data_IF_378177636449
#
_entry.id   IF_378177636449
#
_cell.length_a   1.000
_cell.length_b   1.000
_cell.length_c   1.000
_cell.angle_alpha   90.00
_cell.angle_beta   90.00
_cell.angle_gamma   90.00
#
_symmetry.space_group_name_H-M   'P 1'
#
loop_
_entity.id
_entity.type
_entity.pdbx_description
1 polymer ?
#
# COMPACT_ATOMS: atom_id res chain seq x y z
N UNK A 1 13.10 62.07 -1.44
CA UNK A 1 14.39 61.07 -1.43
C UNK A 1 14.90 60.95 -2.92
N UNK A 2 15.22 61.70 -3.87
CA UNK A 2 16.45 61.50 -4.19
C UNK A 2 17.38 61.02 -5.02
N UNK A 3 17.51 60.67 -6.46
CA UNK A 3 17.80 61.64 -7.11
C UNK A 3 17.78 61.00 -8.47
N UNK A 4 16.98 61.37 -10.11
CA UNK A 4 18.05 62.14 -11.04
C UNK A 4 19.05 61.67 -11.46
N UNK A 5 19.27 61.36 -12.75
CA UNK A 5 20.36 61.58 -13.90
C UNK A 5 20.29 60.49 -14.65
N UNK A 6 19.42 60.97 -16.32
CA UNK A 6 19.48 62.19 -17.14
C UNK A 6 21.16 61.76 -17.81
N UNK A 7 20.93 61.74 -19.09
CA UNK A 7 22.27 61.38 -20.07
C UNK A 7 21.96 60.95 -21.58
N UNK A 8 21.09 62.60 -22.17
CA UNK A 8 20.97 63.10 -23.72
C UNK A 8 22.83 62.79 -24.50
N UNK A 9 22.60 62.49 -25.51
CA UNK A 9 23.79 63.14 -26.36
C UNK A 9 23.27 62.71 -27.62
N UNK A 10 23.37 63.86 -28.68
CA UNK A 10 23.24 64.18 -30.30
C UNK A 10 24.80 64.06 -31.02
N UNK A 11 24.91 63.53 -31.99
CA UNK A 11 26.03 64.01 -32.88
C UNK A 11 25.33 63.38 -33.94
N UNK A 12 24.48 64.46 -35.58
CA UNK A 12 25.03 65.28 -35.85
C UNK A 12 26.04 65.18 -36.59
N UNK A 13 26.26 65.02 -37.72
CA UNK A 13 27.35 65.75 -39.04
C UNK A 13 28.11 64.98 -39.81
N UNK A 14 27.99 64.61 -41.27
CA UNK A 14 29.04 64.20 -42.17
C UNK A 14 28.50 64.14 -43.83
N UNK A 15 28.10 65.10 -44.15
CA UNK A 15 28.22 64.93 -45.53
C UNK A 15 29.57 65.35 -45.97
N UNK A 16 30.12 64.57 -47.18
CA UNK A 16 31.14 64.43 -47.87
C UNK A 16 30.69 63.99 -49.23
N UNK A 17 30.98 64.46 -50.49
CA UNK A 17 30.62 64.27 -51.91
C UNK A 17 31.60 64.49 -52.68
N UNK A 18 31.76 63.60 -53.62
CA UNK A 18 32.60 64.05 -54.87
C UNK A 18 33.93 63.10 -54.85
N UNK A 19 34.36 61.93 -56.34
CA UNK A 19 35.27 61.60 -56.30
C UNK A 19 35.42 60.61 -57.80
N UNK A 20 34.84 60.98 -58.62
CA UNK A 20 34.59 60.20 -59.32
C UNK A 20 35.92 59.80 -60.45
N UNK A 21 36.34 58.30 -60.54
CA UNK A 21 37.57 57.85 -61.07
C UNK A 21 36.69 56.79 -61.87
N UNK A 22 36.73 56.85 -63.09
CA UNK A 22 36.10 55.66 -64.23
C UNK A 22 37.50 54.79 -64.24
N UNK A 23 37.08 53.84 -64.06
CA UNK A 23 37.66 52.29 -64.10
C UNK A 23 37.04 51.74 -65.47
N UNK A 24 38.08 51.27 -66.07
CA UNK A 24 37.71 50.51 -67.48
C UNK A 24 36.68 49.28 -67.51
N UNK A 25 35.43 49.11 -67.98
CA UNK A 25 34.76 47.89 -68.36
C UNK A 25 35.56 46.34 -68.07
N UNK A 26 35.58 45.10 -67.32
CA UNK A 26 35.45 44.48 -67.29
C UNK A 26 34.54 43.74 -66.82
N UNK A 27 34.01 42.78 -68.10
CA UNK A 27 32.68 42.50 -68.75
C UNK A 27 33.10 40.83 -67.30
N UNK A 28 31.98 40.34 -66.86
CA UNK A 28 31.59 39.25 -66.95
C UNK A 28 32.27 38.54 -65.70
N UNK A 29 31.19 38.75 -64.80
CA UNK A 29 31.06 37.46 -63.45
C UNK A 29 30.20 37.50 -62.23
N UNK A 30 30.45 39.06 -61.92
CA UNK A 30 29.17 39.45 -60.67
C UNK A 30 27.75 38.56 -60.41
N UNK A 31 27.31 37.67 -61.34
CA UNK A 31 26.01 37.05 -61.13
C UNK A 31 26.33 35.90 -59.97
N UNK A 32 27.62 35.24 -60.14
CA UNK A 32 28.36 33.70 -59.23
C UNK A 32 28.68 34.48 -58.00
N UNK A 33 29.19 35.48 -57.80
CA UNK A 33 29.86 35.68 -56.42
C UNK A 33 28.28 36.21 -55.31
N UNK A 34 27.05 37.05 -55.75
CA UNK A 34 26.15 37.37 -54.97
C UNK A 34 25.51 35.61 -54.93
N UNK A 35 25.32 34.87 -55.76
CA UNK A 35 24.65 33.85 -55.32
C UNK A 35 25.17 32.55 -54.79
N UNK A 36 26.50 32.28 -54.58
CA UNK A 36 27.36 32.38 -53.96
C UNK A 36 27.82 32.84 -52.33
N UNK A 37 27.71 34.10 -52.41
CA UNK A 37 27.72 34.36 -50.96
C UNK A 37 26.19 34.25 -49.96
N UNK A 38 25.20 34.25 -50.90
CA UNK A 38 23.42 33.58 -50.66
C UNK A 38 23.40 32.42 -50.09
N UNK A 39 24.26 31.35 -50.91
CA UNK A 39 24.37 30.02 -50.47
C UNK A 39 25.30 29.61 -49.52
N UNK A 40 26.38 30.55 -48.96
CA UNK A 40 27.17 30.18 -47.83
C UNK A 40 26.90 30.91 -46.76
N UNK A 41 25.48 32.02 -47.16
CA UNK A 41 25.14 32.37 -45.75
C UNK A 41 23.77 31.68 -45.10
N UNK A 42 23.05 30.96 -46.37
CA UNK A 42 22.29 29.73 -45.93
C UNK A 42 22.67 28.41 -45.58
N UNK A 43 24.23 28.34 -45.48
CA UNK A 43 25.08 27.33 -45.33
C UNK A 43 25.12 27.55 -43.54
N UNK A 44 25.69 28.97 -43.35
CA UNK A 44 26.08 29.47 -42.36
C UNK A 44 24.81 28.90 -41.16
N UNK A 45 23.78 29.47 -41.38
CA UNK A 45 22.54 29.50 -40.80
C UNK A 45 22.01 27.97 -40.26
N UNK A 46 22.32 27.27 -41.00
CA UNK A 46 21.94 25.52 -40.95
C UNK A 46 22.29 25.13 -39.98
N UNK A 47 23.49 25.71 -39.36
CA UNK A 47 25.14 24.98 -38.75
C UNK A 47 24.53 24.73 -37.29
N UNK A 48 23.66 25.31 -36.69
CA UNK A 48 23.44 25.69 -35.14
C UNK A 48 21.59 24.83 -34.58
N UNK A 49 21.84 23.72 -35.17
CA UNK A 49 21.41 22.89 -34.49
C UNK A 49 22.24 22.63 -33.45
N UNK A 50 21.79 23.35 -32.26
CA UNK A 50 22.38 22.89 -31.05
C UNK A 50 21.66 21.78 -30.41
N UNK A 51 22.35 20.32 -30.78
CA UNK A 51 21.72 19.29 -30.54
C UNK A 51 21.60 19.31 -29.00
N UNK A 52 20.29 18.98 -28.31
CA UNK A 52 19.97 18.87 -27.08
C UNK A 52 20.36 17.73 -26.59
N UNK A 53 21.77 17.93 -25.57
CA UNK A 53 22.28 16.85 -24.90
C UNK A 53 21.10 16.32 -23.90
N UNK A 54 21.00 15.28 -24.32
CA UNK A 54 20.31 14.33 -23.63
C UNK A 54 20.96 13.25 -22.14
N UNK A 55 20.52 13.32 -20.83
CA UNK A 55 20.99 12.35 -20.05
C UNK A 55 20.13 11.07 -20.45
N UNK A 56 20.63 10.01 -19.50
CA UNK A 56 19.65 8.85 -18.81
C UNK A 56 19.47 8.83 -17.78
N UNK A 57 18.21 8.74 -17.14
CA UNK A 57 18.04 8.06 -15.59
C UNK A 57 17.55 7.10 -15.41
N UNK A 58 18.02 6.68 -14.70
CA UNK A 58 17.61 5.12 -14.12
C UNK A 58 16.72 5.03 -12.58
N UNK A 59 15.81 4.65 -12.59
CA UNK A 59 14.62 4.50 -11.79
C UNK A 59 15.35 3.47 -10.96
N UNK A 60 15.66 3.24 -9.87
CA UNK A 60 15.65 2.11 -8.94
C UNK A 60 14.82 2.71 -7.58
N UNK A 61 13.22 1.89 -8.28
CA UNK A 61 12.37 2.57 -6.85
C UNK A 61 11.95 0.97 -6.06
N UNK A 62 11.78 1.69 -4.74
CA UNK A 62 11.07 0.13 -3.77
C UNK A 62 9.51 0.89 -3.87
N UNK A 63 8.55 -0.13 -4.33
CA UNK A 63 8.47 -1.43 -4.75
C UNK A 63 9.05 -1.29 -6.29
N UNK A 64 9.67 -2.36 -6.50
CA UNK A 64 10.26 -2.74 -7.93
C UNK A 64 9.17 -2.84 -8.76
N UNK A 65 7.96 -2.83 -9.09
CA UNK A 65 6.90 -3.01 -9.96
C UNK A 65 5.90 -2.17 -9.83
N UNK A 66 5.22 -2.30 -10.65
CA UNK A 66 3.84 -1.04 -10.67
C UNK A 66 4.03 0.24 -10.10
N UNK A 67 4.27 0.76 -10.27
CA UNK A 67 4.81 2.25 -9.95
C UNK A 67 4.93 2.94 -11.39
N UNK A 68 4.12 4.08 -10.88
CA UNK A 68 4.18 5.10 -12.19
C UNK A 68 4.94 6.63 -11.45
N UNK A 69 5.28 7.10 -12.92
CA UNK A 69 5.89 8.42 -12.03
C UNK A 69 5.64 9.73 -13.21
N UNK A 70 5.46 10.91 -13.11
CA UNK A 70 4.72 11.80 -13.40
C UNK A 70 6.22 12.81 -13.84
N UNK A 71 7.15 13.35 -14.94
CA UNK A 71 8.04 13.94 -15.35
C UNK A 71 7.84 15.33 -15.47
N UNK A 72 8.25 16.38 -15.11
CA UNK A 72 8.07 17.88 -15.08
C UNK A 72 6.03 17.89 -15.79
N UNK A 73 5.69 17.24 -14.93
CA UNK A 73 4.06 17.37 -14.97
C UNK A 73 3.33 17.04 -16.22
N UNK A 74 3.94 16.13 -17.17
CA UNK A 74 3.73 16.41 -18.95
C UNK A 74 3.85 14.80 -18.96
N UNK A 75 4.16 13.90 -18.49
CA UNK A 75 4.16 12.73 -18.71
C UNK A 75 4.14 11.60 -17.97
N UNK A 76 3.53 10.61 -17.98
CA UNK A 76 2.93 9.22 -16.98
C UNK A 76 3.66 8.38 -17.56
N UNK A 77 4.38 7.61 -17.13
CA UNK A 77 5.50 6.61 -17.35
C UNK A 77 5.63 5.42 -16.39
N UNK A 78 5.65 3.85 -17.14
CA UNK A 78 6.26 3.14 -16.50
C UNK A 78 7.62 1.79 -17.03
N UNK A 79 8.21 3.10 -17.22
CA UNK A 79 9.89 2.70 -17.58
C UNK A 79 10.53 2.48 -16.25
N UNK A 80 12.11 1.99 -16.03
CA UNK A 80 12.98 2.15 -15.35
C UNK A 80 13.85 2.67 -15.85
N UNK A 81 14.21 3.45 -17.38
CA UNK A 81 15.51 4.14 -18.03
C UNK A 81 14.48 5.03 -18.53
N UNK A 82 14.44 6.25 -18.52
CA UNK A 82 14.18 7.70 -18.78
C UNK A 82 15.15 8.66 -19.56
N UNK A 83 15.16 9.08 -20.77
CA UNK A 83 15.92 10.11 -21.25
C UNK A 83 15.45 11.45 -21.19
N UNK A 84 15.83 11.82 -20.58
CA UNK A 84 16.13 13.44 -19.84
C UNK A 84 16.59 14.34 -20.75
N UNK A 85 16.31 15.67 -21.18
CA UNK A 85 17.26 17.00 -21.73
C UNK A 85 18.49 17.05 -20.12
N UNK A 86 19.21 17.53 -20.29
CA UNK A 86 20.22 18.66 -19.52
C UNK A 86 19.37 19.66 -18.49
N UNK A 87 19.62 19.46 -17.12
CA UNK A 87 18.76 20.37 -16.60
C UNK A 87 18.03 19.74 -15.00
N UNK A 88 17.49 20.48 -14.31
CA UNK A 88 16.64 20.47 -13.34
C UNK A 88 15.14 19.79 -13.30
N UNK A 89 14.91 18.75 -13.56
CA UNK A 89 13.56 17.72 -13.75
C UNK A 89 12.91 17.52 -12.30
N UNK A 90 11.40 17.69 -12.34
CA UNK A 90 10.96 17.17 -11.08
C UNK A 90 10.09 15.89 -11.22
N UNK A 91 10.29 15.27 -10.67
CA UNK A 91 9.67 13.77 -10.73
C UNK A 91 8.40 13.60 -9.52
N UNK A 92 7.27 13.30 -9.92
CA UNK A 92 6.34 12.69 -9.00
C UNK A 92 6.21 11.00 -9.14
N UNK A 93 6.72 10.19 -8.20
CA UNK A 93 6.42 9.26 -7.95
C UNK A 93 5.34 8.40 -7.41
N UNK A 94 4.88 7.52 -7.51
CA UNK A 94 3.88 6.99 -7.13
C UNK A 94 3.68 5.24 -7.49
N UNK A 95 3.48 4.68 -6.57
CA UNK A 95 2.21 3.30 -6.36
C UNK A 95 1.56 2.47 -5.52
N UNK A 96 0.71 1.65 -5.37
CA UNK A 96 -0.19 0.97 -4.92
C UNK A 96 0.29 0.66 -3.52
N UNK A 97 -0.79 1.19 -2.82
CA UNK A 97 -0.59 1.51 -1.46
C UNK A 97 0.62 2.15 -0.38
N UNK A 98 1.37 3.02 -1.99
CA UNK A 98 2.35 4.16 -1.15
C UNK A 98 1.82 5.26 -1.65
N UNK A 99 1.99 6.02 -0.81
CA UNK A 99 2.71 7.62 -1.08
C UNK A 99 2.93 8.42 -2.03
N UNK A 100 2.62 9.45 -2.58
CA UNK A 100 2.99 9.98 -3.67
C UNK A 100 4.29 10.93 -3.50
N UNK A 101 5.24 10.24 -3.83
CA UNK A 101 6.70 11.39 -3.35
C UNK A 101 7.28 12.31 -4.35
N UNK A 102 7.36 13.30 -4.33
CA UNK A 102 8.16 14.25 -4.88
C UNK A 102 9.29 14.38 -4.63
N UNK A 103 10.40 14.49 -5.79
CA UNK A 103 11.72 14.46 -5.74
C UNK A 103 12.12 15.44 -7.03
N UNK A 104 13.35 15.87 -6.87
CA UNK A 104 13.96 16.61 -8.09
C UNK A 104 15.42 16.35 -8.96
N UNK A 105 15.74 15.61 -9.58
CA UNK A 105 17.16 15.13 -10.29
C UNK A 105 17.61 16.22 -11.29
N UNK A 106 18.80 16.37 -11.25
CA UNK A 106 19.88 17.14 -11.90
C UNK A 106 20.05 16.04 -13.13
N UNK A 107 19.93 16.21 -14.55
CA UNK A 107 20.10 15.65 -15.31
C UNK A 107 21.80 15.60 -15.83
N UNK A 108 22.86 15.58 -15.87
CA UNK A 108 23.45 15.28 -16.77
C UNK A 108 24.05 15.10 -18.18
N UNK A 109 24.42 15.78 -19.22
CA UNK A 109 23.88 15.67 -20.53
C UNK A 109 25.40 14.42 -20.62
N UNK A 110 24.72 13.65 -20.95
CA UNK A 110 25.69 12.39 -21.65
C UNK A 110 26.06 11.51 -20.61
N UNK A 111 25.46 11.46 -19.50
CA UNK A 111 25.67 10.46 -18.03
C UNK A 111 24.31 9.86 -18.04
N UNK A 112 24.54 8.54 -17.15
CA UNK A 112 23.84 7.82 -16.61
C UNK A 112 23.38 8.47 -15.22
N UNK A 113 22.20 8.65 -14.77
CA UNK A 113 21.88 8.88 -12.95
C UNK A 113 21.16 8.40 -12.55
N UNK A 114 21.48 7.43 -11.21
CA UNK A 114 20.39 6.82 -10.73
C UNK A 114 20.09 7.13 -9.50
N UNK A 115 18.84 7.45 -10.06
CA UNK A 115 17.53 7.68 -9.02
C UNK A 115 17.25 6.31 -7.50
N UNK A 116 17.26 6.73 -6.91
CA UNK A 116 16.95 5.10 -5.75
C UNK A 116 16.00 5.83 -4.76
N UNK A 117 15.12 5.12 -4.69
CA UNK A 117 14.04 6.16 -4.06
C UNK A 117 13.19 4.98 -3.51
N UNK A 118 12.96 4.72 -2.08
CA UNK A 118 11.77 4.30 -1.35
C UNK A 118 10.26 4.45 -1.25
N UNK A 119 9.62 4.45 -1.64
CA UNK A 119 8.32 5.18 -1.06
C UNK A 119 7.93 4.29 -0.17
N UNK A 120 7.23 5.32 0.92
CA UNK A 120 6.87 4.87 2.13
C UNK A 120 5.10 4.22 2.06
N UNK A 121 4.97 3.64 3.12
CA UNK A 121 3.11 3.43 2.73
C UNK A 121 2.26 4.06 3.07
N UNK A 122 1.33 4.00 2.28
CA UNK A 122 0.24 5.20 2.75
C UNK A 122 -0.08 5.13 4.14
N UNK A 123 -0.90 6.03 5.35
CA UNK A 123 -1.43 6.05 6.45
C UNK A 123 -2.57 4.86 5.87
N UNK A 124 -3.46 5.04 5.15
CA UNK A 124 -5.01 4.66 4.65
C UNK A 124 -4.39 3.05 4.71
N UNK A 125 -3.62 2.70 3.48
CA UNK A 125 -3.07 1.32 4.06
C UNK A 125 -2.72 0.85 4.84
N UNK A 126 -1.67 1.28 5.80
CA UNK A 126 -1.60 1.04 7.02
C UNK A 126 -2.60 0.82 7.93
N UNK A 127 -3.49 1.99 8.33
CA UNK A 127 -5.25 1.44 8.62
C UNK A 127 -5.37 0.63 8.04
N UNK A 128 -6.08 0.16 6.85
CA UNK A 128 -6.42 -0.82 6.14
C UNK A 128 -5.90 -2.09 6.64
N UNK A 129 -4.76 -2.32 6.25
CA UNK A 129 -3.95 -3.74 6.99
C UNK A 129 -3.99 -4.08 8.06
N UNK A 130 -4.36 -2.99 9.42
CA UNK A 130 -4.79 -3.34 10.47
C UNK A 130 -6.01 -3.69 10.80
N UNK A 131 -6.79 -3.29 9.86
CA UNK A 131 -8.16 -3.60 10.23
C UNK A 131 -8.32 -5.28 9.80
N UNK A 132 -8.08 -4.82 8.72
CA UNK A 132 -7.80 -6.43 7.93
C UNK A 132 -7.45 -7.58 8.70
N UNK A 133 -6.21 -7.47 9.17
CA UNK A 133 -5.52 -8.24 10.59
C UNK A 133 -6.75 -8.68 11.40
N UNK A 134 -7.34 -7.60 11.95
CA UNK A 134 -8.30 -7.46 13.07
C UNK A 134 -9.42 -8.30 12.69
N UNK A 135 -9.87 -7.75 11.30
CA UNK A 135 -11.02 -8.84 10.45
C UNK A 135 -10.79 -9.96 10.82
N UNK A 136 -9.79 -10.90 9.81
CA UNK A 136 -9.14 -12.24 10.07
C UNK A 136 -8.91 -12.76 11.07
N UNK A 137 -8.48 -12.00 12.13
CA UNK A 137 -8.59 -12.72 13.83
C UNK A 137 -10.00 -13.01 14.36
N UNK A 138 -10.77 -11.87 14.37
CA UNK A 138 -11.87 -11.96 14.88
C UNK A 138 -13.00 -13.30 13.91
N UNK A 139 -12.76 -13.41 12.42
CA UNK A 139 -13.16 -14.36 11.87
C UNK A 139 -12.83 -15.71 12.13
N UNK A 140 -11.69 -15.89 12.39
CA UNK A 140 -11.09 -16.58 13.29
C UNK A 140 -11.45 -17.42 14.59
N UNK A 141 -11.91 -16.38 15.42
CA UNK A 141 -12.21 -16.71 16.55
C UNK A 141 -13.58 -16.82 16.32
N UNK A 142 -14.37 -16.54 15.40
CA UNK A 142 -15.98 -17.32 15.16
C UNK A 142 -15.82 -18.49 14.97
N UNK A 143 -15.01 -18.80 14.54
CA UNK A 143 -15.40 -20.41 14.15
C UNK A 143 -14.52 -21.48 15.08
N UNK A 144 -13.13 -20.78 15.87
CA UNK A 144 -12.93 -21.43 16.95
C UNK A 144 -13.73 -21.54 17.91
N UNK A 145 -14.55 -20.52 18.90
CA UNK A 145 -15.38 -20.39 19.91
C UNK A 145 -16.66 -21.14 19.83
N UNK A 146 -17.62 -21.84 19.25
CA UNK A 146 -18.36 -22.27 19.12
C UNK A 146 -17.77 -24.04 18.76
N UNK A 147 -16.39 -24.42 18.68
CA UNK A 147 -16.20 -25.60 18.49
C UNK A 147 -15.58 -26.13 20.52
N UNK A 148 -15.07 -24.49 21.08
CA UNK A 148 -15.02 -24.59 22.30
C UNK A 148 -15.58 -24.63 22.69
N UNK A 149 -16.75 -24.32 22.79
CA UNK A 149 -18.20 -24.37 23.71
C UNK A 149 -19.01 -25.22 23.61
N UNK A 150 -19.01 -26.07 22.51
CA UNK A 150 -19.64 -27.35 22.29
C UNK A 150 -18.84 -28.69 22.83
N UNK A 151 -17.61 -28.58 22.80
CA UNK A 151 -16.93 -29.68 23.40
C UNK A 151 -16.55 -29.47 24.91
N UNK A 152 -16.73 -28.14 25.17
CA UNK A 152 -17.20 -28.19 27.34
C UNK A 152 -18.24 -28.83 27.26
N UNK A 153 -19.66 -28.13 26.58
CA UNK A 153 -21.22 -29.07 26.86
C UNK A 153 -20.74 -30.42 26.55
N UNK A 154 -20.40 -30.64 25.41
CA UNK A 154 -20.02 -32.38 25.54
C UNK A 154 -19.39 -33.33 26.89
N UNK A 155 -18.07 -32.50 27.15
CA UNK A 155 -17.56 -33.02 28.74
C UNK A 155 -18.50 -32.45 29.84
N UNK A 156 -19.11 -31.78 30.00
CA UNK A 156 -20.05 -31.37 31.04
C UNK A 156 -21.11 -32.92 30.85
N UNK A 157 -21.88 -32.95 29.87
CA UNK A 157 -23.04 -33.86 29.78
C UNK A 157 -22.44 -35.33 30.10
N UNK A 158 -20.79 -35.38 29.66
CA UNK A 158 -20.06 -37.18 30.13
C UNK A 158 -20.40 -36.83 31.50
N UNK A 159 -20.08 -36.02 32.24
CA UNK A 159 -19.27 -35.98 33.34
C UNK A 159 -20.14 -35.99 34.42
N UNK A 160 -21.51 -35.04 33.94
CA UNK A 160 -22.97 -35.55 34.67
C UNK A 160 -23.42 -36.65 34.46
N UNK A 161 -23.32 -37.69 33.22
CA UNK A 161 -23.81 -39.15 33.04
C UNK A 161 -22.73 -39.85 33.96
N UNK A 162 -21.48 -39.51 34.47
CA UNK A 162 -20.62 -40.19 35.36
C UNK A 162 -21.42 -40.04 37.24
N UNK A 163 -21.55 -39.00 36.78
CA UNK A 163 -21.58 -38.41 38.22
C UNK A 163 -23.18 -39.37 38.77
N UNK A 164 -24.35 -39.17 38.09
CA UNK A 164 -25.77 -39.63 37.50
C UNK A 164 -25.13 -41.00 38.47
N UNK A 165 -24.21 -42.61 37.77
CA UNK A 165 -24.14 -43.43 37.90
C UNK A 165 -23.52 -43.45 39.63
N UNK A 166 -22.33 -42.94 39.71
CA UNK A 166 -21.79 -43.10 41.00
C UNK A 166 -22.79 -42.73 42.48
N UNK A 167 -23.79 -42.07 42.21
CA UNK A 167 -25.07 -41.89 42.63
C UNK A 167 -25.48 -42.45 43.07
N UNK A 168 -25.89 -43.52 41.64
CA UNK A 168 -27.17 -44.77 42.33
C UNK A 168 -26.37 -45.86 42.61
N UNK A 169 -25.38 -45.99 41.86
CA UNK A 169 -24.32 -46.76 42.52
C UNK A 169 -24.55 -46.85 44.03
N UNK A 170 -24.10 -45.58 44.74
CA UNK A 170 -23.85 -45.84 46.63
C UNK A 170 -25.49 -45.79 46.92
N UNK A 171 -26.53 -45.35 46.12
CA UNK A 171 -28.20 -45.35 47.12
C UNK A 171 -28.19 -47.16 47.04
N UNK A 172 -27.48 -47.59 45.61
CA UNK A 172 -28.11 -49.38 45.72
C UNK A 172 -27.70 -49.92 46.38
N UNK A 173 -26.01 -49.49 46.82
CA UNK A 173 -25.28 -49.95 48.37
C UNK A 173 -25.99 -49.83 49.25
N UNK A 174 -26.20 -48.32 49.56
CA UNK A 174 -27.08 -47.81 51.31
C UNK A 174 -28.26 -48.64 51.23
N UNK A 175 -29.07 -49.13 49.88
CA UNK A 175 -30.45 -49.69 50.37
C UNK A 175 -29.70 -51.76 50.15
N UNK A 176 -28.94 -51.84 50.10
CA UNK A 176 -28.36 -53.24 50.68
C UNK A 176 -27.82 -53.45 51.92
N UNK A 177 -27.28 -52.30 52.05
CA UNK A 177 -26.89 -52.39 53.73
C UNK A 177 -28.18 -51.93 54.52
N UNK A 178 -28.92 -51.44 54.09
CA UNK A 178 -29.64 -51.47 55.43
C UNK A 178 -31.06 -52.22 55.36
N UNK A 179 -31.30 -53.41 54.28
CA UNK A 179 -32.13 -54.71 54.19
C UNK A 179 -31.23 -55.70 54.22
N UNK A 180 -29.58 -55.69 54.11
CA UNK A 180 -28.86 -57.08 54.42
C UNK A 180 -29.15 -57.49 56.14
N UNK A 181 -29.20 -58.50 55.84
CA UNK A 181 -29.03 -59.37 57.54
C UNK A 181 -27.87 -60.34 57.61
N UNK A 182 -27.27 -60.41 56.61
CA UNK A 182 -26.16 -60.80 56.99
C UNK A 182 -25.06 -59.82 57.54
N UNK A 183 -23.78 -60.58 58.60
CA UNK A 183 -23.20 -59.80 58.83
C UNK A 183 -22.19 -59.51 58.07
N UNK A 184 -21.81 -61.01 56.86
CA UNK A 184 -20.52 -60.88 56.64
C UNK A 184 -20.31 -59.83 54.76
N UNK A 185 -21.67 -59.41 54.83
CA UNK A 185 -21.95 -58.96 53.52
C UNK A 185 -22.20 -57.24 54.21
N UNK A 186 -22.53 -57.41 55.25
CA UNK A 186 -22.51 -55.89 56.18
C UNK A 186 -21.22 -55.46 56.20
N UNK A 187 -19.66 -55.85 56.33
CA UNK A 187 -18.83 -55.91 56.54
C UNK A 187 -18.07 -55.53 55.35
N UNK A 188 -18.67 -56.47 54.37
CA UNK A 188 -17.78 -56.08 52.89
C UNK A 188 -18.21 -54.35 52.26
N UNK A 189 -19.58 -54.69 52.83
CA UNK A 189 -20.42 -52.91 51.99
C UNK A 189 -19.70 -51.91 52.98
N UNK A 190 -20.07 -52.34 54.51
CA UNK A 190 -19.00 -50.81 55.11
C UNK A 190 -17.71 -50.72 54.50
N UNK A 191 -16.84 -51.98 54.75
CA UNK A 191 -15.09 -51.83 54.47
C UNK A 191 -15.16 -51.64 53.35
N UNK A 192 -15.28 -51.96 52.42
CA UNK A 192 -14.62 -52.15 50.91
C UNK A 192 -15.63 -51.17 49.90
N UNK A 193 -16.46 -51.89 49.70
CA UNK A 193 -17.70 -51.04 48.66
C UNK A 193 -18.29 -49.60 48.88
N UNK A 194 -18.51 -49.23 49.83
CA UNK A 194 -18.99 -47.69 50.63
C UNK A 194 -18.42 -47.19 50.26
N UNK A 195 -16.90 -46.96 50.85
CA UNK A 195 -15.75 -46.37 51.22
C UNK A 195 -15.12 -46.08 49.26
N UNK A 196 -14.92 -46.94 48.72
CA UNK A 196 -14.57 -47.07 47.09
C UNK A 196 -15.68 -46.13 46.23
N UNK A 197 -17.15 -46.34 46.24
CA UNK A 197 -17.89 -45.72 45.72
C UNK A 197 -18.47 -44.20 46.57
N UNK A 198 -18.60 -44.10 47.29
CA UNK A 198 -17.55 -42.46 47.29
C UNK A 198 -16.48 -41.70 46.96
N UNK A 199 -15.56 -42.41 46.94
CA UNK A 199 -14.31 -42.27 46.40
C UNK A 199 -14.71 -41.80 45.08
N UNK A 200 -15.25 -42.32 44.51
CA UNK A 200 -15.63 -42.66 42.46
C UNK A 200 -16.77 -41.43 42.46
N UNK A 201 -17.63 -41.55 43.36
CA UNK A 201 -18.23 -40.26 43.37
C UNK A 201 -18.05 -38.76 43.24
N UNK A 202 -16.93 -38.58 44.64
CA UNK A 202 -15.46 -37.35 44.79
C UNK A 202 -15.11 -37.01 43.17
N UNK A 203 -14.41 -38.08 42.93
CA UNK A 203 -14.18 -37.94 41.85
C UNK A 203 -14.92 -37.53 40.40
N UNK A 204 -15.85 -38.22 40.16
CA UNK A 204 -16.91 -37.82 39.58
C UNK A 204 -17.64 -36.20 39.62
N UNK A 205 -18.07 -35.72 40.59
CA UNK A 205 -18.18 -34.71 41.51
C UNK A 205 -17.08 -33.52 41.11
N UNK A 206 -15.65 -33.88 41.16
CA UNK A 206 -14.50 -33.18 40.73
C UNK A 206 -14.51 -32.36 39.28
N UNK A 207 -14.86 -33.99 38.01
CA UNK A 207 -14.65 -33.93 36.89
C UNK A 207 -15.93 -33.18 36.06
N UNK A 208 -17.00 -33.31 37.30
CA UNK A 208 -18.76 -32.38 36.82
C UNK A 208 -18.43 -30.77 37.22
N UNK A 209 -17.69 -30.41 38.39
CA UNK A 209 -17.25 -29.13 37.91
C UNK A 209 -16.18 -28.20 37.45
N UNK A 210 -15.48 -29.11 36.99
CA UNK A 210 -14.46 -28.76 35.94
C UNK A 210 -15.15 -28.62 34.45
N UNK A 211 -15.64 -29.48 33.95
CA UNK A 211 -16.52 -29.36 33.09
C UNK A 211 -17.32 -28.28 33.01
N UNK A 212 -18.08 -28.37 33.75
CA UNK A 212 -19.31 -27.13 34.18
C UNK A 212 -18.53 -25.60 33.97
N UNK A 213 -17.01 -25.72 34.69
CA UNK A 213 -16.40 -24.71 35.00
C UNK A 213 -16.39 -24.22 32.90
N UNK A 214 -15.67 -25.19 32.61
CA UNK A 214 -14.78 -25.21 31.34
C UNK A 214 -15.79 -24.67 30.27
N UNK A 215 -17.06 -24.97 30.45
CA UNK A 215 -18.38 -24.91 30.07
C UNK A 215 -19.02 -23.48 29.60
N UNK A 216 -18.80 -22.60 31.33
CA UNK A 216 -19.38 -21.33 31.19
C UNK A 216 -18.11 -20.31 30.80
N UNK A 217 -16.73 -21.29 31.00
CA UNK A 217 -16.20 -20.49 30.22
C UNK A 217 -15.81 -19.94 28.45
N UNK A 218 -16.62 -21.05 28.15
CA UNK A 218 -16.65 -21.28 26.65
C UNK A 218 -17.84 -20.60 26.85
N UNK A 219 -18.37 -20.51 27.14
CA UNK A 219 -19.76 -19.99 26.83
C UNK A 219 -19.30 -18.55 26.90
N UNK A 220 -19.01 -17.87 27.82
CA UNK A 220 -18.60 -16.55 27.53
C UNK A 220 -17.59 -16.14 26.65
N UNK A 221 -16.34 -16.79 26.47
CA UNK A 221 -15.63 -16.65 25.07
C UNK A 221 -16.53 -16.24 23.55
N UNK A 222 -17.53 -17.99 23.44
CA UNK A 222 -18.36 -17.59 22.70
C UNK A 222 -19.64 -16.23 22.35
N UNK A 223 -19.96 -16.05 23.35
CA UNK A 223 -21.04 -14.79 23.75
C UNK A 223 -19.99 -13.55 23.13
N UNK A 224 -19.21 -13.50 23.76
CA UNK A 224 -17.93 -12.13 23.74
C UNK A 224 -17.46 -12.02 22.56
N UNK A 225 -17.30 -12.97 21.59
CA UNK A 225 -16.96 -12.55 20.39
C UNK A 225 -18.02 -13.03 19.68
N UNK A 226 -19.23 -13.50 19.88
CA UNK A 226 -20.68 -13.11 18.95
C UNK A 226 -21.18 -11.32 18.82
N UNK A 227 -20.98 -10.85 20.28
CA UNK A 227 -21.31 -9.47 20.60
C UNK A 227 -19.93 -8.71 19.96
N UNK A 228 -18.99 -9.01 20.40
CA UNK A 228 -17.77 -8.32 19.51
C UNK A 228 -17.84 -8.26 17.79
N UNK A 229 -18.18 -8.98 17.19
CA UNK A 229 -18.17 -9.23 15.96
C UNK A 229 -19.34 -8.78 14.91
N UNK A 230 -20.30 -8.55 15.88
CA UNK A 230 -21.62 -7.96 15.42
C UNK A 230 -21.60 -7.04 14.20
N UNK A 231 -20.83 -5.94 14.24
CA UNK A 231 -21.00 -4.90 13.47
C UNK A 231 -19.07 -4.89 12.42
N UNK A 232 -19.08 -6.23 12.32
CA UNK A 232 -17.47 -6.13 11.47
C UNK A 232 -17.90 -6.09 9.97
N UNK A 233 -17.79 -5.12 9.18
CA UNK A 233 -17.63 -5.22 7.82
C UNK A 233 -16.74 -5.18 7.50
N UNK A 234 -16.33 -6.32 6.46
CA UNK A 234 -15.33 -6.41 5.65
C UNK A 234 -14.49 -4.89 5.33
N UNK A 235 -13.35 -5.01 5.61
CA UNK A 235 -12.57 -3.27 5.74
C UNK A 235 -12.43 -3.36 3.99
N UNK A 236 -12.72 -2.13 3.22
CA UNK A 236 -12.46 -1.46 2.20
C UNK A 236 -10.72 -0.79 1.97
N UNK A 237 -10.46 -1.19 1.17
CA UNK A 237 -9.36 -0.07 0.71
C UNK A 237 -9.89 1.18 -0.13
N UNK A 238 -9.20 2.08 0.03
CA UNK A 238 -9.57 3.04 -0.73
C UNK A 238 -8.58 4.36 -0.42
N UNK A 239 -7.70 4.08 -1.85
CA UNK A 239 -6.52 4.56 -2.32
C UNK A 239 -6.98 6.38 -2.30
N UNK A 240 -6.74 7.02 -1.32
CA UNK A 240 -6.13 8.69 -1.55
C UNK A 240 -4.87 9.17 -2.33
N UNK A 241 -4.24 8.37 -2.08
CA UNK A 241 -2.63 8.55 -2.54
C UNK A 241 -2.96 8.60 -4.01
N UNK A 242 -3.72 7.42 -4.88
CA UNK A 242 -4.09 7.05 -6.35
C UNK A 242 -4.79 8.40 -7.11
N UNK A 243 -5.34 9.01 -6.13
CA UNK A 243 -7.06 9.83 -6.69
C UNK A 243 -6.09 11.14 -6.97
N UNK A 244 -4.87 11.57 -5.56
CA UNK A 244 -3.96 12.84 -5.42
C UNK A 244 -2.99 12.69 -6.80
N UNK A 245 -2.55 11.39 -7.32
CA UNK A 245 -1.40 11.33 -8.56
C UNK A 245 -2.34 11.04 -9.29
N UNK A 246 -3.83 10.86 -9.75
CA UNK A 246 -4.31 10.94 -10.97
C UNK A 246 -5.16 11.96 -11.45
N UNK A 247 -4.62 13.12 -10.71
CA UNK A 247 -5.07 14.71 -11.31
C UNK A 247 -4.91 14.93 -11.90
N UNK A 248 -5.53 16.10 -12.74
CA UNK A 248 -5.13 16.57 -14.30
C UNK A 248 -3.81 16.31 -14.65
N UNK A 249 -3.50 15.73 -15.51
CA UNK A 249 -1.80 15.92 -16.33
C UNK A 249 -1.95 16.43 -17.69
N UNK A 250 -0.93 17.32 -17.79
CA UNK A 250 -0.98 17.05 -19.11
C UNK A 250 -0.16 15.85 -20.36
N UNK A 251 -0.81 15.72 -21.21
CA UNK A 251 -0.24 14.19 -22.14
C UNK A 251 0.32 14.69 -23.42
N UNK A 252 1.26 15.51 -24.17
CA UNK A 252 1.25 15.56 -25.46
C UNK A 252 0.99 14.28 -26.80
N UNK A 253 0.14 14.81 -27.28
CA UNK A 253 -0.06 13.99 -28.95
C UNK A 253 0.15 14.79 -29.81
N UNK A 254 0.59 13.81 -30.69
CA UNK A 254 0.79 14.22 -32.50
C UNK A 254 0.02 15.22 -32.98
N UNK A 255 -1.23 16.06 -31.81
CA UNK A 255 -2.13 16.92 -32.73
C UNK A 255 -1.75 17.82 -31.15
N UNK A 256 -1.26 18.18 -30.43
CA UNK A 256 -1.17 19.20 -29.50
C UNK A 256 -1.29 19.16 -28.42
N UNK A 257 -1.37 18.27 -27.70
CA UNK A 257 -1.57 17.44 -26.08
C UNK A 257 -3.32 17.41 -26.01
N UNK A 258 -3.20 17.00 -24.99
CA UNK A 258 -4.66 16.69 -24.11
C UNK A 258 -4.92 16.51 -22.65
N UNK A 259 -4.93 17.45 -22.07
CA UNK A 259 -5.44 17.44 -20.43
C UNK A 259 -6.04 16.06 -20.35
N UNK A 260 -5.51 14.95 -19.64
CA UNK A 260 -5.96 13.76 -19.26
C UNK A 260 -6.09 14.08 -17.61
N UNK A 261 -7.72 13.50 -17.28
CA UNK A 261 -7.83 13.26 -16.02
C UNK A 261 -7.60 12.10 -15.72
N UNK A 262 -6.84 11.48 -14.77
CA UNK A 262 -7.21 9.87 -14.61
C UNK A 262 -8.43 10.05 -13.62
N UNK A 263 -9.95 9.61 -14.50
CA UNK A 263 -10.81 8.75 -13.39
C UNK A 263 -10.80 7.55 -13.55
N UNK A 264 -9.94 6.96 -12.46
CA UNK A 264 -10.25 5.49 -12.47
C UNK A 264 -11.65 5.52 -11.58
N UNK A 265 -12.63 5.22 -12.33
CA UNK A 265 -14.06 4.49 -11.19
C UNK A 265 -13.32 3.11 -10.60
N UNK A 266 -13.52 2.68 -9.19
CA UNK A 266 -13.17 1.70 -9.47
C UNK A 266 -14.20 0.90 -9.09
N UNK A 267 -14.19 -0.44 -10.20
CA UNK A 267 -14.52 -1.23 -9.88
C UNK A 267 -14.59 -2.61 -9.16
N UNK A 268 -15.72 -2.24 -8.14
CA UNK A 268 -15.70 -3.26 -7.17
C UNK A 268 -15.32 -4.94 -7.95
N UNK A 269 -14.40 -5.22 -7.32
CA UNK A 269 -14.37 -6.74 -7.24
C UNK A 269 -14.75 -7.66 -6.19
#
# INVERSE_FOLDING_TARGET
MMETLRGQRSAVGGRRSVGDAAWPRRRCSAGLLRTACYLLLLHFTAGTCTAQSTGTVRLMIDPGHDFQFVVDHKYRMQQREVKLGEGLHHFSLWAPERMVVDTALFVVADRSVDLVVRLPYSPEYIAYRDALVRYQNGRKLRLVAPVLFGAGVLWTGLSYRAYDRALDQLETDREAYTSSTDPGRIADLKDQRIPEHKQDLRRARTSLILGGSLTALGAGVWWYVLHRTKNFDAPRFEDREKVRFEGLTWMPTTRGGVWAAGITIPLAR
#
